data_IF_610992281950
#
_entry.id   IF_610992281950
#
_cell.length_a   1.000
_cell.length_b   1.000
_cell.length_c   1.000
_cell.angle_alpha   90.00
_cell.angle_beta   90.00
_cell.angle_gamma   90.00
#
_symmetry.space_group_name_H-M   'P 1'
#
loop_
_entity.id
_entity.type
_entity.pdbx_description
1 polymer ?
#
# COMPACT_ATOMS: atom_id res chain seq x y z
N UNK A 1 -9.84 -11.95 -18.61
CA UNK A 1 -9.99 -11.60 -17.05
C UNK A 1 -9.80 -10.60 -17.06
N UNK A 2 -10.50 -9.29 -16.58
CA UNK A 2 -10.48 -7.74 -16.62
C UNK A 2 -8.76 -7.43 -15.97
N UNK A 3 -8.46 -6.58 -16.29
CA UNK A 3 -7.31 -5.87 -15.85
C UNK A 3 -7.52 -5.64 -13.83
N UNK A 4 -6.85 -6.01 -13.29
CA UNK A 4 -6.96 -5.96 -11.76
C UNK A 4 -6.57 -4.18 -11.83
N UNK A 5 -7.36 -3.54 -10.26
CA UNK A 5 -7.01 -2.23 -9.85
C UNK A 5 -6.41 -2.24 -9.26
N UNK A 6 -5.27 -1.45 -9.59
CA UNK A 6 -3.82 -1.71 -8.28
C UNK A 6 -3.37 -0.25 -7.42
N UNK A 7 -4.25 0.23 -6.77
CA UNK A 7 -4.43 1.59 -6.35
C UNK A 7 -3.66 1.07 -4.93
N UNK A 8 -3.03 0.39 -4.84
CA UNK A 8 -2.44 0.58 -3.32
C UNK A 8 -0.98 -0.29 -3.24
N UNK A 9 0.14 0.18 -2.41
CA UNK A 9 1.44 0.65 -2.23
C UNK A 9 2.08 0.02 -1.07
N UNK A 10 2.26 -1.59 -1.10
CA UNK A 10 2.89 -1.82 0.53
C UNK A 10 4.82 -1.83 0.62
N UNK A 11 5.16 -1.00 1.20
CA UNK A 11 6.79 -0.21 1.38
C UNK A 11 7.31 -2.24 2.23
N UNK A 12 8.91 -1.53 1.92
CA UNK A 12 9.72 -3.15 2.69
C UNK A 12 9.18 -3.10 4.09
N UNK A 13 8.63 -1.93 4.82
CA UNK A 13 8.55 -1.92 5.33
C UNK A 13 7.28 -2.89 6.72
N UNK A 14 6.58 -3.16 5.38
CA UNK A 14 5.51 -4.11 5.73
C UNK A 14 5.69 -5.48 5.83
N UNK A 15 5.51 -6.67 6.69
CA UNK A 15 5.66 -7.71 6.38
C UNK A 15 5.22 -8.38 5.18
N UNK A 16 6.22 -9.12 4.22
CA UNK A 16 5.76 -9.98 3.21
C UNK A 16 4.86 -10.63 3.64
N UNK A 17 4.47 -11.58 4.10
CA UNK A 17 3.33 -12.00 5.10
C UNK A 17 2.46 -11.84 5.10
N UNK A 18 1.85 -10.31 5.88
CA UNK A 18 0.72 -9.42 5.96
C UNK A 18 0.35 -9.19 4.14
N UNK A 19 1.41 -8.55 3.83
CA UNK A 19 0.93 -8.43 1.85
C UNK A 19 0.19 -9.18 1.46
N UNK A 20 1.16 -10.34 1.39
CA UNK A 20 0.19 -11.53 1.04
C UNK A 20 -1.02 -12.11 0.82
N UNK A 21 -1.24 -12.05 2.24
CA UNK A 21 -3.13 -12.28 2.88
C UNK A 21 -3.79 -11.11 2.55
N UNK A 22 -3.49 -9.89 2.36
CA UNK A 22 -4.26 -8.57 2.11
C UNK A 22 -4.39 -9.12 0.45
N UNK A 23 -2.91 -9.12 -0.26
CA UNK A 23 -3.56 -8.85 -1.95
C UNK A 23 -3.96 -10.38 -2.18
N UNK A 24 -4.05 -11.53 -1.72
CA UNK A 24 -5.22 -12.51 -1.90
C UNK A 24 -6.23 -12.20 -1.60
N UNK A 25 -6.65 -11.48 -0.72
CA UNK A 25 -8.29 -10.88 -0.58
C UNK A 25 -8.59 -9.16 -1.40
N UNK A 26 -7.74 -8.85 -1.82
CA UNK A 26 -7.73 -8.02 -2.49
C UNK A 26 -7.69 -8.43 -4.21
N UNK A 27 -7.61 -9.65 -4.58
CA UNK A 27 -7.93 -10.11 -5.89
C UNK A 27 -9.40 -10.38 -5.76
N UNK A 28 -9.26 -10.88 -5.10
CA UNK A 28 -10.70 -11.78 -5.18
C UNK A 28 -12.14 -10.87 -5.47
N UNK A 29 -11.62 -9.53 -4.84
CA UNK A 29 -12.59 -7.92 -4.95
C UNK A 29 -12.38 -7.39 -6.48
N UNK A 30 -11.35 -8.12 -7.35
CA UNK A 30 -11.14 -6.56 -8.28
C UNK A 30 -10.44 -6.38 -8.14
N UNK A 31 -9.18 -6.02 -7.20
CA UNK A 31 -8.36 -5.31 -6.83
C UNK A 31 -7.38 -5.90 -6.61
N UNK A 32 -6.07 -5.47 -6.96
CA UNK A 32 -4.91 -5.71 -6.57
C UNK A 32 -3.86 -4.71 -5.75
N UNK A 33 -2.76 -5.35 -5.25
CA UNK A 33 -1.41 -4.60 -4.67
C UNK A 33 -0.17 -4.53 -4.98
N UNK A 34 0.82 -3.67 -4.57
CA UNK A 34 2.26 -4.32 -5.28
C UNK A 34 3.06 -3.96 -4.49
N UNK A 35 3.73 -4.86 -4.00
CA UNK A 35 4.97 -4.88 -2.63
C UNK A 35 6.30 -4.57 -3.18
N UNK A 36 6.70 -3.42 -2.64
CA UNK A 36 7.99 -2.83 -3.41
C UNK A 36 9.05 -3.24 -2.62
N UNK A 37 9.96 -4.34 -2.81
CA UNK A 37 10.88 -4.90 -2.23
C UNK A 37 11.92 -3.75 -2.24
N UNK A 38 13.07 -4.18 -1.43
CA UNK A 38 14.58 -2.90 -1.27
C UNK A 38 14.91 -2.56 -2.33
N UNK A 39 14.75 -3.35 -3.61
CA UNK A 39 16.07 -3.07 -4.75
C UNK A 39 14.98 -2.76 -5.81
N UNK A 40 14.06 -2.29 -5.58
CA UNK A 40 12.79 -1.63 -6.87
C UNK A 40 13.14 0.18 -6.85
N UNK A 41 13.77 0.15 -6.18
CA UNK A 41 14.01 2.28 -6.38
C UNK A 41 15.52 1.81 -5.94
N UNK A 42 15.86 3.02 -6.99
CA UNK A 42 17.49 3.63 -7.25
C UNK A 42 17.71 4.03 -6.04
N UNK A 43 16.93 4.41 -5.13
CA UNK A 43 16.92 4.96 -3.49
C UNK A 43 16.05 5.38 -2.94
N UNK A 44 16.14 4.80 -1.90
CA UNK A 44 14.98 4.82 -0.77
C UNK A 44 14.55 5.56 0.08
N UNK A 45 13.90 6.91 -0.81
CA UNK A 45 13.69 7.89 -0.55
C UNK A 45 12.02 7.97 -0.34
N UNK A 46 11.76 9.37 0.56
CA UNK A 46 10.29 9.66 0.07
C UNK A 46 9.84 10.31 -1.07
N UNK A 47 10.81 11.01 -1.78
CA UNK A 47 10.34 11.54 -3.24
C UNK A 47 10.41 10.11 -4.26
N UNK A 48 11.72 9.29 -4.18
CA UNK A 48 11.44 8.07 -4.73
C UNK A 48 10.34 7.26 -4.51
N UNK A 49 9.44 7.01 -3.47
CA UNK A 49 8.73 6.54 -2.92
C UNK A 49 7.63 6.99 -4.19
N UNK A 50 7.41 8.29 -3.67
CA UNK A 50 6.02 9.46 -4.27
C UNK A 50 6.26 9.22 -5.43
N UNK A 51 6.80 9.46 -6.76
CA UNK A 51 7.50 9.22 -7.62
C UNK A 51 7.00 7.95 -8.84
N UNK A 52 7.74 6.78 -7.79
CA UNK A 52 7.04 5.68 -7.95
C UNK A 52 5.45 5.34 -7.85
N UNK A 53 4.51 5.70 -7.06
CA UNK A 53 3.27 5.67 -6.76
C UNK A 53 2.64 6.71 -7.71
N UNK A 54 3.26 7.57 -8.07
CA UNK A 54 2.44 8.46 -9.31
C UNK A 54 2.54 7.46 -10.86
N UNK A 55 4.03 7.36 -11.10
CA UNK A 55 4.01 6.67 -12.34
C UNK A 55 3.17 5.27 -12.55
N UNK A 56 2.58 4.66 -11.43
CA UNK A 56 1.63 3.55 -10.86
C UNK A 56 0.80 3.88 -10.73
N UNK A 57 0.35 5.39 -10.72
CA UNK A 57 -1.65 5.56 -10.35
C UNK A 57 -1.58 5.02 -8.90
N UNK A 58 -0.68 4.93 -7.80
CA UNK A 58 -1.21 4.13 -6.68
C UNK A 58 -1.83 5.91 -5.83
N UNK A 59 -2.51 5.13 -5.43
CA UNK A 59 -3.34 6.70 -4.25
C UNK A 59 -3.17 5.88 -2.72
N UNK A 60 -2.64 4.79 -2.56
CA UNK A 60 -2.88 4.40 -1.02
C UNK A 60 -1.51 3.74 -0.64
N UNK A 61 -0.53 4.15 0.29
CA UNK A 61 0.80 3.77 0.18
C UNK A 61 0.46 3.47 1.80
N UNK A 62 0.93 1.81 2.17
CA UNK A 62 1.00 1.26 3.12
C UNK A 62 2.41 1.05 4.23
N UNK A 63 2.60 1.73 5.06
CA UNK A 63 4.09 2.09 5.41
C UNK A 63 4.09 1.68 7.23
N UNK A 64 5.06 0.92 7.39
CA UNK A 64 5.38 1.23 9.03
C UNK A 64 6.19 2.23 9.64
N UNK A 65 7.01 2.89 8.47
CA UNK A 65 7.87 4.28 8.58
C UNK A 65 6.71 5.30 9.09
N UNK A 66 7.41 5.99 10.25
CA UNK A 66 6.57 6.98 10.74
C UNK A 66 6.99 8.44 9.71
N UNK A 67 8.16 8.34 9.31
CA UNK A 67 8.68 9.20 9.00
C UNK A 67 8.03 9.77 7.25
N UNK A 68 7.44 9.14 6.62
CA UNK A 68 6.51 9.23 5.74
C UNK A 68 5.05 9.33 6.13
N UNK A 69 4.66 9.89 6.86
CA UNK A 69 3.41 10.58 6.98
C UNK A 69 2.92 11.64 6.46
N UNK A 70 3.73 12.62 5.92
CA UNK A 70 3.53 14.21 5.81
C UNK A 70 3.82 13.68 4.01
N UNK A 71 3.70 12.95 3.66
CA UNK A 71 3.72 12.29 2.00
C UNK A 71 2.72 13.14 1.21
N UNK A 72 3.35 14.20 0.25
CA UNK A 72 1.85 15.12 -0.16
C UNK A 72 1.75 14.27 -1.92
N UNK A 73 0.53 14.22 -1.80
CA UNK A 73 -0.41 13.39 -2.48
C UNK A 73 -0.28 12.16 -3.23
N UNK A 74 0.13 11.69 -1.80
CA UNK A 74 -0.72 9.79 -1.76
C UNK A 74 -0.83 9.69 -0.04
N UNK A 75 -2.17 8.75 -0.07
CA UNK A 75 -2.93 8.96 1.06
C UNK A 75 -1.83 7.71 2.07
N UNK A 76 -0.94 8.38 3.01
CA UNK A 76 -0.04 7.21 3.61
C UNK A 76 -1.02 6.46 4.89
N UNK A 77 -0.48 5.24 5.14
CA UNK A 77 -1.59 4.76 6.33
C UNK A 77 -0.37 3.55 6.71
N UNK A 78 -0.41 4.28 8.40
CA UNK A 78 0.61 2.99 8.97
C UNK A 78 -0.68 2.57 9.76
N UNK A 79 -0.46 1.24 8.93
CA UNK A 79 -1.88 0.19 10.00
C UNK A 79 -1.23 0.06 11.42
N UNK A 80 -2.26 0.18 12.48
CA UNK A 80 -2.69 0.13 13.97
C UNK A 80 -2.29 -1.56 14.15
N UNK A 81 -2.06 -1.66 15.65
CA UNK A 81 -2.00 -3.20 15.90
C UNK A 81 -3.34 -4.66 15.46
N UNK A 82 -4.23 -3.63 15.85
CA UNK A 82 -5.76 -3.96 15.08
C UNK A 82 -5.55 -4.90 13.79
N UNK A 83 -5.51 -3.88 12.50
CA UNK A 83 -4.98 -3.90 11.31
C UNK A 83 -4.38 -4.71 10.93
N UNK A 84 -3.03 -4.87 11.60
CA UNK A 84 -1.62 -5.74 10.97
C UNK A 84 -2.49 -7.48 11.80
N UNK A 85 -3.11 -7.38 12.22
CA UNK A 85 -3.79 -8.62 13.21
C UNK A 85 -4.81 -9.42 11.96
N UNK A 86 -5.68 -8.67 11.48
CA UNK A 86 -7.11 -8.60 10.95
C UNK A 86 -7.23 -8.43 9.26
N UNK A 87 -6.58 -9.45 8.34
CA UNK A 87 -7.07 -9.14 6.75
C UNK A 87 -8.07 -8.55 6.88
N UNK A 88 -9.16 -8.32 6.99
CA UNK A 88 -10.32 -7.67 6.88
C UNK A 88 -10.70 -6.31 7.46
N UNK A 89 -10.02 -6.02 8.28
CA UNK A 89 -9.11 -4.92 9.15
C UNK A 89 -8.10 -3.99 8.18
N UNK A 90 -6.98 -4.89 7.71
CA UNK A 90 -6.53 -3.87 6.65
C UNK A 90 -7.76 -3.31 5.87
N UNK A 91 -8.14 -4.82 4.84
CA UNK A 91 -8.85 -3.99 4.01
C UNK A 91 -9.85 -2.77 3.94
N UNK A 92 -10.38 -2.79 5.31
CA UNK A 92 -11.36 -1.96 5.63
C UNK A 92 -10.70 -0.23 5.83
N UNK A 93 -8.93 -0.77 6.20
CA UNK A 93 -8.58 0.67 6.54
C UNK A 93 -8.13 1.32 5.11
N UNK A 94 -7.82 0.42 3.91
CA UNK A 94 -7.62 0.47 2.80
C UNK A 94 -8.32 1.05 1.58
N UNK A 95 -9.39 0.86 1.70
CA UNK A 95 -10.65 1.18 1.38
C UNK A 95 -11.45 2.51 1.95
N UNK A 96 -11.25 2.95 3.29
CA UNK A 96 -11.35 3.91 3.84
C UNK A 96 -10.81 5.08 3.50
N UNK A 97 -9.35 4.56 2.82
CA UNK A 97 -8.02 5.55 2.80
C UNK A 97 -8.48 6.30 0.84
N UNK A 98 -8.86 5.04 0.59
CA UNK A 98 -8.88 5.23 -1.27
C UNK A 98 -9.95 6.06 -1.32
N UNK A 99 -11.37 6.11 -0.55
CA UNK A 99 -12.82 6.60 -0.67
C UNK A 99 -12.43 8.08 -0.75
N UNK A 100 -11.19 8.40 0.53
CA UNK A 100 -10.43 9.45 0.29
C UNK A 100 -9.93 10.17 -0.04
N UNK A 101 -9.80 10.01 -1.29
CA UNK A 101 -8.91 10.29 -2.50
C UNK A 101 -9.52 10.96 -3.95
#
# INVERSE_FOLDING_TARGET
MGKLETPFLFDKSVPRELYFKVKRRLNLIGYSAIWLPFSSLKEDTPESLLSYCFRKNIKVLVTFRRSLLDLKGVKVVIPNKRARKSVNKMIEVLFTKLRDC
#
